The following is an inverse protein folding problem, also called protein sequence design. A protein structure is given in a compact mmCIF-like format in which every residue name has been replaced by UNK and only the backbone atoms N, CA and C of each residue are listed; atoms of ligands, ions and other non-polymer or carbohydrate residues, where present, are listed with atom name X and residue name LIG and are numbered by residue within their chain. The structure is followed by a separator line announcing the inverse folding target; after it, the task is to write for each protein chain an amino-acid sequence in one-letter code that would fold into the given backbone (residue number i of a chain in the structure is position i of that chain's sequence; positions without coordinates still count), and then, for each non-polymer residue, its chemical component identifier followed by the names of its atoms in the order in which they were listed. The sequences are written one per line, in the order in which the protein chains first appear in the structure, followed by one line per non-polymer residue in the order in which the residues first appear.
data_IF_045414959731
#
_entry.id   IF_045414959731
#
_cell.length_a   1.000
_cell.length_b   1.000
_cell.length_c   1.000
_cell.angle_alpha   90.00
_cell.angle_beta   90.00
_cell.angle_gamma   90.00
#
_symmetry.space_group_name_H-M   'P 1'
#
loop_
_entity.id
_entity.type
_entity.pdbx_description
1 polymer ?
#
# COMPACT_ATOMS: atom_id res chain seq x y z
N UNK A 1 -10.84 15.65 11.43
CA UNK A 1 -10.57 17.00 12.36
C UNK A 1 -8.61 17.19 12.54
N UNK A 2 -7.75 18.30 11.75
CA UNK A 2 -6.60 18.15 11.98
C UNK A 2 -5.80 17.20 13.45
N UNK A 3 -6.78 17.48 14.32
CA UNK A 3 -6.65 16.81 15.89
C UNK A 3 -6.91 15.45 15.83
N UNK A 4 -7.61 14.57 14.63
CA UNK A 4 -7.71 13.31 14.51
C UNK A 4 -6.72 12.32 13.70
N UNK A 5 -6.69 13.64 12.67
CA UNK A 5 -5.65 12.19 11.43
C UNK A 5 -4.65 13.22 10.50
N UNK A 6 -4.16 14.15 11.87
CA UNK A 6 -2.90 15.32 11.52
C UNK A 6 -3.02 16.14 10.57
N UNK A 7 -2.15 17.01 10.10
CA UNK A 7 -2.39 18.41 9.54
C UNK A 7 -2.65 18.23 8.40
N UNK A 8 -3.65 18.70 7.20
CA UNK A 8 -3.63 18.51 5.64
C UNK A 8 -1.99 18.91 5.31
N UNK A 9 -1.81 18.05 3.98
CA UNK A 9 -0.63 18.61 2.91
C UNK A 9 -0.90 19.39 2.00
N UNK A 10 -0.94 20.62 1.46
CA UNK A 10 -1.27 20.97 0.04
C UNK A 10 -0.05 20.70 -0.88
N UNK A 11 -0.93 20.27 -2.08
CA UNK A 11 0.25 19.96 -3.21
C UNK A 11 0.39 21.17 -4.21
N UNK A 12 1.70 21.04 -5.09
CA UNK A 12 1.48 22.17 -5.84
C UNK A 12 0.42 22.37 -7.02
N UNK A 13 -0.76 21.28 -6.98
CA UNK A 13 -1.74 21.71 -7.94
C UNK A 13 -3.03 22.34 -6.82
N UNK A 14 -3.12 22.24 -6.45
CA UNK A 14 -3.69 22.63 -5.01
C UNK A 14 -4.95 21.71 -4.47
N UNK A 15 -4.37 20.95 -4.76
CA UNK A 15 -4.92 18.96 -3.94
C UNK A 15 -4.75 19.08 -2.27
N UNK A 16 -5.29 18.85 -1.78
CA UNK A 16 -5.65 18.97 0.02
C UNK A 16 -5.70 17.33 -0.32
N UNK A 17 -4.20 16.60 1.03
CA UNK A 17 -4.27 15.37 0.81
C UNK A 17 -3.71 15.05 2.26
N UNK A 18 -3.30 13.71 2.46
CA UNK A 18 -2.70 13.18 3.43
C UNK A 18 -1.10 13.92 3.99
N UNK A 19 -0.72 14.07 5.23
CA UNK A 19 0.12 14.28 5.65
C UNK A 19 1.56 13.49 4.91
N UNK A 20 1.09 11.89 4.89
CA UNK A 20 2.16 11.04 4.14
C UNK A 20 2.83 11.55 3.18
N UNK A 21 1.61 12.19 2.50
CA UNK A 21 2.27 12.18 0.49
C UNK A 21 3.36 13.86 1.04
N UNK A 22 3.44 14.63 1.50
CA UNK A 22 4.28 15.24 2.58
C UNK A 22 5.82 15.04 2.60
N UNK A 23 5.65 13.80 3.25
CA UNK A 23 6.54 12.99 3.43
C UNK A 23 7.68 12.60 2.06
N UNK A 24 6.89 11.82 1.23
CA UNK A 24 7.34 11.16 -0.07
C UNK A 24 8.02 12.21 -0.48
N UNK A 25 7.28 13.72 -1.13
CA UNK A 25 8.10 15.02 -1.74
C UNK A 25 9.79 15.61 -0.71
N UNK A 26 9.38 15.75 0.50
CA UNK A 26 10.31 16.25 1.05
C UNK A 26 11.84 15.03 0.86
N UNK A 27 11.66 13.46 1.08
CA UNK A 27 12.70 12.84 0.93
C UNK A 27 13.32 12.66 -0.33
N UNK A 28 12.06 12.51 -1.28
CA UNK A 28 12.42 12.08 -2.11
C UNK A 28 13.37 13.10 -3.18
N UNK A 29 12.58 14.47 -2.96
CA UNK A 29 12.28 15.76 -3.73
C UNK A 29 11.77 16.08 -4.99
N UNK A 30 10.56 15.29 -5.17
CA UNK A 30 9.52 15.01 -6.06
C UNK A 30 8.08 16.13 -5.81
N UNK A 31 7.51 16.06 -7.32
CA UNK A 31 6.57 16.98 -6.58
C UNK A 31 5.17 16.03 -7.43
N UNK A 32 4.43 15.98 -6.38
CA UNK A 32 2.91 14.95 -6.54
C UNK A 32 1.61 15.86 -6.93
N UNK A 33 1.14 15.21 -7.53
CA UNK A 33 -0.18 15.93 -7.92
C UNK A 33 -1.44 14.87 -6.89
N UNK A 34 -2.56 15.79 -6.86
CA UNK A 34 -3.61 14.91 -6.06
C UNK A 34 -4.07 14.00 -6.56
N UNK A 35 -3.96 13.21 -7.89
CA UNK A 35 -3.92 11.73 -8.55
C UNK A 35 -3.11 10.95 -8.16
N UNK A 36 -1.52 10.75 -6.70
CA UNK A 36 -1.42 10.30 -6.33
C UNK A 36 -1.99 10.02 -5.02
N UNK A 37 -3.02 10.59 -4.76
CA UNK A 37 -3.31 10.20 -3.42
C UNK A 37 -4.69 9.18 -3.90
N UNK A 38 -4.99 8.13 -3.66
CA UNK A 38 -6.00 7.55 -3.71
C UNK A 38 -7.03 7.17 -2.61
N UNK A 39 -7.70 7.69 -2.57
CA UNK A 39 -8.98 7.30 -1.23
C UNK A 39 -9.72 6.13 -1.96
N UNK A 40 -10.58 5.23 -0.98
CA UNK A 40 -12.00 4.80 -1.21
C UNK A 40 -12.80 5.34 -1.57
N UNK A 41 -13.10 6.94 -1.10
CA UNK A 41 -14.34 7.13 -1.63
C UNK A 41 -13.59 8.31 -3.17
N UNK A 42 -12.73 8.51 -3.18
CA UNK A 42 -12.53 8.46 -5.11
C UNK A 42 -12.61 7.40 -5.46
N UNK A 43 -12.29 6.26 -5.72
CA UNK A 43 -12.49 5.03 -6.43
C UNK A 43 -13.79 4.73 -6.60
N UNK A 44 -14.74 4.89 -5.32
CA UNK A 44 -16.07 4.29 -4.99
C UNK A 44 -16.77 5.67 -6.17
N UNK A 45 -16.31 6.65 -6.20
CA UNK A 45 -17.11 8.32 -6.71
C UNK A 45 -16.67 8.07 -8.57
N UNK A 46 -15.29 7.50 -8.45
CA UNK A 46 -15.51 7.45 -9.87
C UNK A 46 -16.22 6.19 -10.37
N UNK A 47 -16.26 5.01 -10.24
CA UNK A 47 -17.12 4.03 -10.51
C UNK A 47 -18.43 4.23 -11.07
N UNK A 48 -18.83 4.95 -9.41
CA UNK A 48 -20.50 5.21 -9.67
C UNK A 48 -20.84 6.40 -10.35
N UNK A 49 -19.69 7.23 -11.12
CA UNK A 49 -19.66 7.87 -11.95
C UNK A 49 -19.72 7.43 -13.69
N UNK A 50 -18.60 6.32 -13.77
CA UNK A 50 -18.70 5.20 -15.04
C UNK A 50 -20.15 4.59 -15.10
N UNK A 51 -20.72 4.28 -14.00
CA UNK A 51 -22.09 3.79 -14.31
C UNK A 51 -22.92 4.24 -14.56
N UNK A 52 -23.36 5.42 -14.03
CA UNK A 52 -24.64 6.56 -14.46
C UNK A 52 -24.00 7.07 -15.81
N UNK A 53 -22.59 7.25 -16.49
CA UNK A 53 -22.76 7.29 -17.64
C UNK A 53 -23.02 6.34 -18.90
N UNK A 54 -23.01 5.27 -18.27
CA UNK A 54 -23.64 3.49 -19.48
C UNK A 54 -22.02 3.19 -19.77
N UNK A 55 -21.00 3.89 -19.02
CA UNK A 55 -19.66 3.17 -19.25
C UNK A 55 -19.11 1.50 -19.27
N UNK A 56 -20.41 0.93 -18.41
CA UNK A 56 -20.42 -0.84 -18.27
C UNK A 56 -21.40 -1.21 -18.84
N UNK A 57 -21.96 -0.72 -19.50
CA UNK A 57 -23.24 -1.62 -21.13
C UNK A 57 -24.26 -2.08 -20.08
N UNK A 58 -24.73 -1.49 -19.02
CA UNK A 58 -26.08 -1.96 -18.46
C UNK A 58 -25.95 -3.19 -17.59
N UNK A 59 -24.12 -3.67 -17.49
CA UNK A 59 -23.80 -4.85 -16.96
C UNK A 59 -24.03 -4.71 -15.28
N UNK A 60 -24.51 -5.52 -14.16
CA UNK A 60 -23.96 -5.12 -12.95
C UNK A 60 -23.23 -4.70 -11.80
N UNK A 61 -22.43 -3.61 -11.74
CA UNK A 61 -20.77 -3.12 -11.39
C UNK A 61 -21.47 -3.53 -10.09
N UNK A 62 -19.91 -4.26 -9.45
CA UNK A 62 -19.51 -4.89 -8.18
C UNK A 62 -18.16 -4.60 -7.66
N UNK A 63 -17.72 -5.24 -6.44
CA UNK A 63 -16.11 -4.58 -6.26
C UNK A 63 -15.37 -5.24 -7.22
N UNK A 64 -16.00 -6.78 -7.39
CA UNK A 64 -14.67 -7.32 -8.20
C UNK A 64 -15.90 -7.90 -9.69
N UNK A 65 -15.52 -7.62 -10.94
CA UNK A 65 -13.55 -6.80 -10.93
C UNK A 65 -13.60 -5.06 -10.94
N UNK A 66 -14.84 -4.64 -10.64
CA UNK A 66 -14.82 -2.79 -11.54
C UNK A 66 -14.21 -2.01 -10.67
N UNK A 67 -14.40 -2.11 -8.86
CA UNK A 67 -13.76 -1.47 -8.31
C UNK A 67 -11.79 -1.82 -8.20
N UNK A 68 -11.94 -3.25 -7.98
CA UNK A 68 -10.34 -3.58 -8.40
C UNK A 68 -9.95 -3.10 -9.79
N UNK A 69 -10.31 -3.48 -10.45
CA UNK A 69 -9.55 -2.59 -11.85
C UNK A 69 -9.45 -1.30 -11.84
N UNK A 70 -10.52 -0.26 -11.55
CA UNK A 70 -10.18 1.09 -10.87
C UNK A 70 -8.96 1.31 -10.51
N UNK A 71 -8.36 0.54 -9.28
CA UNK A 71 -7.59 0.72 -8.44
C UNK A 71 -6.31 0.08 -9.23
N UNK A 72 -6.16 -0.47 -9.97
CA UNK A 72 -5.16 -1.02 -11.15
C UNK A 72 -4.53 -0.18 -12.07
N UNK A 73 -6.07 0.48 -12.18
CA UNK A 73 -6.09 1.46 -13.96
C UNK A 73 -5.09 2.90 -13.04
N UNK A 74 -5.84 3.09 -11.95
CA UNK A 74 -5.39 3.74 -11.24
C UNK A 74 -3.94 4.29 -11.37
N UNK A 75 -3.24 2.90 -10.55
CA UNK A 75 -2.02 3.14 -10.34
C UNK A 75 -1.14 3.09 -11.32
N UNK A 76 -1.57 2.26 -12.51
CA UNK A 76 -0.79 1.95 -13.70
C UNK A 76 -0.73 3.70 -14.58
N UNK A 77 -1.97 4.30 -14.34
CA UNK A 77 -1.80 5.89 -15.09
C UNK A 77 -1.39 6.49 -13.95
N UNK A 78 -1.02 7.00 -12.88
CA UNK A 78 -0.43 7.61 -12.01
C UNK A 78 1.29 6.84 -11.88
N UNK A 79 1.28 5.67 -12.35
CA UNK A 79 2.95 5.33 -12.35
C UNK A 79 4.00 5.56 -13.67
N UNK A 80 3.15 5.93 -14.59
CA UNK A 80 3.41 6.55 -15.68
C UNK A 80 3.79 7.80 -15.97
N UNK A 81 3.68 8.91 -14.91
CA UNK A 81 3.34 10.41 -14.74
C UNK A 81 5.02 10.75 -14.26
N UNK A 82 5.89 11.79 -14.42
CA UNK A 82 6.93 12.57 -14.43
C UNK A 82 6.68 13.36 -13.25
N UNK A 83 7.44 13.10 -11.71
CA UNK A 83 7.16 13.53 -10.87
C UNK A 83 8.22 14.27 -10.17
N UNK A 84 9.74 14.11 -11.15
CA UNK A 84 10.71 14.62 -11.00
C UNK A 84 11.23 16.00 -11.70
N UNK A 85 10.54 16.45 -12.82
CA UNK A 85 10.59 17.61 -13.40
C UNK A 85 11.03 17.09 -14.44
N UNK A 86 11.13 15.76 -14.68
CA UNK A 86 11.48 15.36 -16.19
C UNK A 86 10.39 15.42 -16.97
N UNK A 87 10.98 15.27 -18.92
CA UNK A 87 9.42 14.33 -19.70
C UNK A 87 9.42 12.92 -19.59
N UNK A 88 10.05 12.37 -18.47
CA UNK A 88 10.43 10.75 -18.66
C UNK A 88 9.26 10.10 -17.70
N UNK A 89 8.72 8.65 -18.31
CA UNK A 89 7.89 8.21 -17.24
C UNK A 89 9.33 7.58 -16.08
N UNK A 90 8.78 7.95 -15.05
CA UNK A 90 9.41 6.94 -13.80
C UNK A 90 9.70 5.67 -13.95
N UNK A 91 10.92 4.87 -13.65
CA UNK A 91 11.35 3.58 -13.51
C UNK A 91 10.71 2.46 -12.78
N UNK A 92 10.31 3.44 -11.55
CA UNK A 92 9.80 2.44 -10.15
C UNK A 92 8.52 3.13 -9.45
N UNK A 93 7.58 2.99 -9.51
CA UNK A 93 6.21 3.50 -8.77
C UNK A 93 6.54 3.11 -7.37
N UNK A 94 6.34 3.85 -6.03
CA UNK A 94 6.13 3.31 -5.13
C UNK A 94 4.88 3.51 -4.47
N UNK A 95 4.31 2.30 -3.98
CA UNK A 95 3.12 2.51 -3.58
C UNK A 95 2.91 1.77 -2.11
N UNK A 96 2.00 2.65 -1.51
CA UNK A 96 1.73 2.79 0.13
C UNK A 96 0.23 2.39 0.16
N UNK A 97 -0.13 1.64 0.70
CA UNK A 97 -1.40 1.02 1.20
C UNK A 97 -1.79 1.54 2.57
N UNK A 98 -2.04 2.30 2.81
CA UNK A 98 -2.10 3.03 4.35
C UNK A 98 -3.32 2.20 4.97
N UNK A 99 -3.53 2.31 6.31
CA UNK A 99 -4.28 0.96 7.29
C UNK A 99 -3.48 0.18 7.67
N UNK A 100 -4.31 -0.84 8.27
CA UNK A 100 -3.40 -1.89 8.38
C UNK A 100 -4.03 -3.71 7.74
N UNK A 101 -3.14 -4.53 7.30
CA UNK A 101 -3.59 -6.02 6.38
C UNK A 101 -4.85 -6.02 8.01
N UNK A 102 -6.13 -6.37 7.12
CA UNK A 102 -6.74 -7.51 7.69
C UNK A 102 -8.17 -6.51 8.44
N UNK A 103 -8.25 -5.45 8.10
CA UNK A 103 -9.34 -4.71 7.88
C UNK A 103 -9.95 -4.79 6.79
N UNK A 104 -11.63 -4.44 6.96
CA UNK A 104 -12.36 -4.61 5.57
C UNK A 104 -12.27 -3.56 4.74
N UNK A 105 -11.53 -2.14 4.96
CA UNK A 105 -11.24 -0.86 4.45
C UNK A 105 -10.50 -1.37 3.10
N UNK A 106 -9.06 -2.15 4.10
CA UNK A 106 -8.16 -2.42 2.90
C UNK A 106 -8.51 -3.47 1.71
N UNK A 107 -9.23 -4.58 2.01
CA UNK A 107 -9.26 -5.55 1.23
C UNK A 107 -9.71 -4.97 -0.34
N UNK A 108 -10.21 -4.29 -0.98
CA UNK A 108 -10.38 -3.94 -2.05
C UNK A 108 -8.88 -3.32 -2.80
N UNK A 109 -8.11 -2.76 -2.10
CA UNK A 109 -7.24 -2.14 -2.13
C UNK A 109 -5.98 -3.54 -2.39
N UNK A 110 -6.00 -4.50 -1.32
CA UNK A 110 -4.97 -5.68 -1.55
C UNK A 110 -5.23 -6.58 -2.31
N UNK A 111 -6.92 -6.17 -3.09
CA UNK A 111 -7.59 -7.32 -3.87
C UNK A 111 -6.73 -7.29 -5.05
N UNK A 112 -7.16 -5.42 -5.20
CA UNK A 112 -6.66 -5.11 -6.90
C UNK A 112 -4.87 -5.34 -6.71
N UNK A 113 -4.31 -4.57 -5.86
CA UNK A 113 -2.88 -5.33 -6.39
C UNK A 113 -2.44 -6.72 -6.19
N UNK A 114 -3.45 -7.81 -5.44
CA UNK A 114 -3.17 -9.13 -6.18
C UNK A 114 -3.35 -9.32 -7.59
N UNK A 115 -4.58 -9.04 -7.88
CA UNK A 115 -4.82 -8.77 -9.39
C UNK A 115 -3.52 -8.24 -10.39
N UNK A 116 -3.64 -7.11 -9.87
CA UNK A 116 -2.27 -6.23 -10.42
C UNK A 116 -0.99 -7.21 -10.66
N UNK A 117 -0.53 -7.63 -9.87
CA UNK A 117 0.62 -8.42 -9.68
C UNK A 117 0.53 -9.58 -11.41
N UNK A 118 -0.52 -10.37 -11.36
CA UNK A 118 -0.68 -10.79 -12.32
C UNK A 118 -1.31 -10.70 -13.74
N UNK A 119 -1.00 -9.05 -13.40
CA UNK A 119 -1.52 -8.62 -14.48
C UNK A 119 0.25 -7.94 -15.24
N UNK A 120 0.81 -7.51 -14.39
CA UNK A 120 2.15 -6.59 -14.58
C UNK A 120 3.34 -7.85 -14.80
N UNK A 121 3.30 -8.55 -14.31
CA UNK A 121 3.97 -9.81 -14.45
C UNK A 121 4.80 -9.77 -12.74
N UNK A 122 4.77 -11.09 -12.63
CA UNK A 122 5.81 -11.08 -10.65
C UNK A 122 6.77 -10.51 -10.79
N UNK A 123 7.62 -10.08 -12.14
CA UNK A 123 9.16 -9.36 -11.51
C UNK A 123 8.46 -7.97 -11.69
N UNK A 124 7.35 -7.64 -12.12
CA UNK A 124 7.05 -5.84 -12.38
C UNK A 124 6.77 -5.64 -10.99
N UNK A 125 6.33 -5.80 -10.04
CA UNK A 125 5.75 -5.80 -9.06
C UNK A 125 6.51 -6.58 -7.71
N UNK A 126 6.47 -6.00 -6.53
CA UNK A 126 7.26 -6.29 -5.04
C UNK A 126 6.56 -6.08 -3.82
N UNK A 127 5.90 -7.02 -2.98
CA UNK A 127 5.49 -6.42 -1.69
C UNK A 127 6.28 -6.42 -0.58
N UNK A 128 6.28 -5.39 0.06
CA UNK A 128 7.23 -5.31 1.10
C UNK A 128 5.96 -4.83 2.03
N UNK A 129 6.29 -5.81 3.52
CA UNK A 129 5.28 -5.71 4.12
C UNK A 129 5.90 -5.28 5.71
N UNK A 130 5.82 -3.61 6.43
CA UNK A 130 6.12 -3.70 7.29
C UNK A 130 5.20 -4.13 8.47
N UNK A 131 6.19 -4.54 9.69
CA UNK A 131 5.08 -4.84 11.02
C UNK A 131 6.35 -4.47 12.18
N UNK A 132 5.53 -4.13 13.43
CA UNK A 132 5.76 -3.88 14.61
C UNK A 132 6.32 -5.57 15.41
N UNK A 133 7.54 -5.29 15.59
CA UNK A 133 8.26 -6.37 16.55
C UNK A 133 8.09 -5.49 17.78
N UNK A 134 7.38 -5.85 18.76
CA UNK A 134 7.35 -5.70 20.20
C UNK A 134 8.60 -5.86 20.96
N UNK A 135 9.17 -5.33 22.03
CA UNK A 135 10.12 -5.22 22.90
C UNK A 135 8.85 -5.40 24.66
N UNK A 136 9.11 -6.51 25.20
CA UNK A 136 8.40 -6.90 26.16
C UNK A 136 9.14 -6.66 27.45
N UNK A 137 8.76 -6.39 28.50
CA UNK A 137 9.06 -6.48 29.71
C UNK A 137 10.89 -5.70 30.34
N UNK A 138 11.27 -5.77 31.31
CA UNK A 138 12.47 -5.42 31.87
C UNK A 138 13.61 -6.12 31.50
N UNK A 139 13.45 -7.54 30.43
CA UNK A 139 14.26 -8.36 30.22
C UNK A 139 14.76 -8.40 28.81
N UNK A 140 14.07 -7.53 27.67
CA UNK A 140 13.84 -6.96 26.78
C UNK A 140 13.42 -8.36 25.72
N UNK A 141 12.50 -8.71 26.09
CA UNK A 141 12.32 -9.39 25.03
C UNK A 141 11.10 -9.53 23.64
N UNK A 142 12.13 -9.66 22.32
CA UNK A 142 11.41 -9.26 21.54
C UNK A 142 10.29 -10.79 20.75
N UNK A 143 9.17 -9.89 20.53
CA UNK A 143 7.89 -10.93 20.27
C UNK A 143 7.88 -11.32 18.54
N UNK A 144 7.78 -11.92 18.03
CA UNK A 144 7.63 -12.14 17.04
C UNK A 144 6.34 -12.75 16.79
N UNK A 145 5.18 -13.03 17.59
CA UNK A 145 3.91 -13.10 17.20
C UNK A 145 3.01 -12.32 16.52
N UNK A 146 2.78 -11.10 16.92
CA UNK A 146 2.34 -10.25 16.08
C UNK A 146 2.18 -9.93 14.33
N UNK A 147 3.74 -10.30 14.47
CA UNK A 147 3.87 -10.36 12.51
C UNK A 147 4.06 -11.63 12.11
N UNK A 148 4.31 -12.62 12.64
CA UNK A 148 3.53 -13.92 12.06
C UNK A 148 2.40 -14.15 11.66
N UNK A 149 1.38 -13.21 13.08
CA UNK A 149 -0.27 -13.25 12.22
C UNK A 149 -0.31 -12.35 11.32
N UNK A 150 0.31 -11.23 11.13
CA UNK A 150 -0.04 -10.14 10.21
C UNK A 150 0.47 -10.54 8.91
N UNK A 151 1.41 -11.40 8.80
CA UNK A 151 1.98 -12.07 7.67
C UNK A 151 0.48 -13.05 7.24
N UNK A 152 0.11 -13.82 7.97
CA UNK A 152 -0.72 -14.55 7.83
C UNK A 152 -2.20 -14.31 7.30
N UNK A 153 -2.24 -12.74 7.85
CA UNK A 153 -3.48 -12.01 7.12
C UNK A 153 -3.12 -12.05 5.94
N UNK A 154 -2.01 -11.31 5.47
CA UNK A 154 -1.25 -10.65 3.94
C UNK A 154 -1.75 -12.29 3.23
N UNK A 155 -1.02 -12.88 3.37
CA UNK A 155 -1.25 -14.91 2.63
C UNK A 155 -2.80 -15.18 2.57
N UNK A 156 -3.57 -14.70 3.46
CA UNK A 156 -5.22 -14.73 3.22
C UNK A 156 -5.92 -14.17 2.76
N UNK A 157 -5.45 -12.92 2.18
CA UNK A 157 -5.82 -12.38 0.61
C UNK A 157 -4.65 -12.77 -0.40
N UNK A 158 -3.84 -13.78 -0.71
CA UNK A 158 -3.59 -14.07 -1.74
C UNK A 158 -1.88 -13.48 -1.98
N UNK A 159 -1.66 -12.67 -1.21
CA UNK A 159 -0.37 -11.78 -1.27
C UNK A 159 0.67 -12.34 -0.23
N UNK A 160 1.85 -13.32 -0.71
CA UNK A 160 3.03 -12.97 -0.49
C UNK A 160 3.78 -11.74 -0.56
N UNK A 161 4.75 -11.76 0.99
CA UNK A 161 5.59 -10.30 0.69
C UNK A 161 7.03 -11.22 0.46
N UNK A 162 7.26 -10.14 -0.52
CA UNK A 162 8.76 -10.35 -1.14
C UNK A 162 9.91 -9.77 0.11
N UNK A 163 9.39 -9.11 1.03
CA UNK A 163 10.16 -8.67 2.12
C UNK A 163 9.29 -8.22 3.42
N UNK A 164 10.30 -8.21 4.18
CA UNK A 164 9.96 -8.28 5.79
C UNK A 164 10.48 -6.88 6.19
N UNK A 165 9.93 -5.96 6.95
CA UNK A 165 10.40 -4.85 7.18
C UNK A 165 9.98 -4.75 8.82
N UNK A 166 10.85 -5.29 9.73
CA UNK A 166 10.20 -5.26 11.33
C UNK A 166 10.57 -4.10 11.76
N UNK A 167 9.87 -3.08 12.65
CA UNK A 167 10.29 -2.08 13.38
C UNK A 167 10.03 -2.94 14.63
N UNK A 168 11.28 -2.23 15.28
CA UNK A 168 11.68 -2.63 17.25
C UNK A 168 11.89 -1.26 17.48
N UNK A 169 12.07 -1.44 18.88
CA UNK A 169 13.18 -0.45 19.95
C UNK A 169 14.07 -0.51 20.03
N UNK A 170 14.60 -1.66 19.39
CA UNK A 170 15.93 -2.67 19.83
C UNK A 170 16.40 -2.90 18.60
N UNK A 171 17.41 -3.00 17.63
CA UNK A 171 17.81 -4.13 16.72
C UNK A 171 17.51 -5.37 16.92
N UNK A 172 16.84 -5.97 15.56
CA UNK A 172 16.53 -7.15 15.85
C UNK A 172 17.83 -8.55 16.20
N UNK A 173 17.50 -9.47 17.60
CA UNK A 173 18.47 -10.21 18.00
C UNK A 173 18.37 -11.35 16.38
N UNK A 174 19.71 -11.77 16.63
CA UNK A 174 19.92 -12.92 14.75
C UNK A 174 18.58 -14.29 15.71
N UNK A 175 18.53 -14.49 16.75
CA UNK A 175 17.08 -15.17 16.73
C UNK A 175 15.90 -15.20 16.59
N UNK A 176 15.64 -13.81 16.58
CA UNK A 176 14.67 -13.12 16.14
C UNK A 176 14.30 -12.91 14.89
N UNK A 177 15.23 -13.40 13.79
CA UNK A 177 15.38 -12.93 12.42
C UNK A 177 15.32 -14.23 11.80
N UNK A 178 15.81 -15.42 12.60
CA UNK A 178 15.63 -16.54 11.80
C UNK A 178 14.22 -17.34 12.17
N UNK A 179 13.66 -16.90 13.90
CA UNK A 179 12.35 -17.10 14.08
C UNK A 179 11.53 -16.88 13.33
N UNK A 180 11.43 -15.46 12.68
CA UNK A 180 10.32 -14.84 11.57
C UNK A 180 10.76 -15.27 10.35
N UNK A 181 11.86 -15.36 9.87
CA UNK A 181 12.04 -16.03 8.23
C UNK A 181 11.25 -17.76 8.58
N UNK A 182 11.37 -18.74 9.43
CA UNK A 182 10.86 -20.25 9.42
C UNK A 182 9.45 -19.29 9.43
N UNK A 183 8.71 -18.72 10.34
CA UNK A 183 7.26 -18.87 10.41
C UNK A 183 6.66 -17.77 9.22
N UNK A 184 7.49 -17.25 8.65
CA UNK A 184 6.69 -16.13 7.80
C UNK A 184 7.09 -16.53 6.55
N UNK A 185 8.72 -17.70 6.09
CA UNK A 185 9.02 -18.25 4.69
C UNK A 185 9.47 -17.13 3.96
N UNK A 186 10.24 -15.98 4.92
CA UNK A 186 10.64 -14.77 4.05
C UNK A 186 12.12 -14.87 4.62
N UNK A 187 12.97 -15.35 3.97
CA UNK A 187 14.49 -15.86 4.07
C UNK A 187 15.13 -14.20 4.73
N UNK A 188 16.08 -14.83 5.80
CA UNK A 188 17.15 -13.71 6.10
C UNK A 188 18.09 -13.42 5.18
N UNK A 189 18.48 -12.38 5.18
CA UNK A 189 19.12 -11.64 4.28
C UNK A 189 20.56 -11.45 5.23
#
# INVERSE_FOLDING_TARGET
SPYEHGEVFVLDDGGEVDLDLGNYERFLGVRLTREHNITTGKVYQHVINSERRGDYLGKTVQVIPHVTRCVQDWIERVAQRPVDGSDLPPDVCLVEVGGTVGDIESLVFLEGLRQLRSRVGAENLMFFHVSLVPVLGAVGEQKTKPTQHSVKELRSVGITPDALICRSGQPLEHSTKEKLALFTQVPTA
#
